data_IF_023050816475
#
_entry.id   IF_023050816475
#
_cell.length_a   1.000
_cell.length_b   1.000
_cell.length_c   1.000
_cell.angle_alpha   90.00
_cell.angle_beta   90.00
_cell.angle_gamma   90.00
#
_symmetry.space_group_name_H-M   'P 1'
#
loop_
_entity.id
_entity.type
_entity.pdbx_description
1 polymer ?
#
# COMPACT_ATOMS: atom_id res chain seq x y z
N UNK A 1 11.50 -59.13 24.44
CA UNK A 1 11.02 -57.71 25.03
C UNK A 1 11.02 -56.47 24.08
N UNK A 2 11.20 -56.39 22.59
CA UNK A 2 11.63 -55.38 21.67
C UNK A 2 10.82 -55.14 20.49
N UNK A 3 9.03 -55.74 20.59
CA UNK A 3 8.00 -55.28 19.75
C UNK A 3 7.03 -54.32 20.21
N UNK A 4 6.96 -53.92 21.10
CA UNK A 4 6.10 -53.56 22.02
C UNK A 4 6.76 -51.83 21.59
N UNK A 5 8.03 -51.39 22.20
CA UNK A 5 8.38 -50.37 22.10
C UNK A 5 8.39 -49.33 20.33
N UNK A 6 8.73 -50.70 19.36
CA UNK A 6 8.36 -50.03 17.91
C UNK A 6 6.96 -49.41 17.75
N UNK A 7 5.83 -50.10 18.30
CA UNK A 7 4.37 -50.04 18.00
C UNK A 7 4.40 -48.98 18.58
N UNK A 8 4.47 -48.31 20.28
CA UNK A 8 4.37 -47.40 20.79
C UNK A 8 5.00 -45.89 20.34
N UNK A 9 6.27 -46.34 19.57
CA UNK A 9 6.83 -44.81 18.79
C UNK A 9 6.07 -44.48 17.51
N UNK A 10 5.63 -45.73 16.75
CA UNK A 10 5.01 -45.52 15.50
C UNK A 10 3.72 -44.78 15.13
N UNK A 11 2.78 -45.39 17.23
CA UNK A 11 1.39 -44.64 17.47
C UNK A 11 1.98 -43.08 17.62
N UNK A 12 3.09 -42.55 18.43
CA UNK A 12 3.07 -41.66 18.98
C UNK A 12 3.63 -40.10 17.53
N UNK A 13 4.39 -41.27 16.50
CA UNK A 13 4.44 -40.33 15.74
C UNK A 13 3.55 -40.36 14.79
N UNK A 14 2.50 -41.01 14.91
CA UNK A 14 1.21 -40.82 13.77
C UNK A 14 0.47 -39.72 14.73
N UNK A 15 0.34 -39.83 15.87
CA UNK A 15 -0.64 -39.15 16.81
C UNK A 15 0.08 -37.06 16.29
N UNK A 16 1.39 -37.30 16.80
CA UNK A 16 1.83 -36.03 16.40
C UNK A 16 1.94 -35.11 14.67
N UNK A 17 2.16 -36.40 13.86
CA UNK A 17 2.04 -36.00 12.11
C UNK A 17 0.91 -35.92 11.73
N UNK A 18 -0.05 -36.76 12.03
CA UNK A 18 -1.05 -37.03 11.53
C UNK A 18 -2.30 -35.14 11.61
N UNK A 19 -2.39 -34.76 12.48
CA UNK A 19 -2.71 -33.38 12.71
C UNK A 19 -1.97 -32.23 11.91
N UNK A 20 -0.81 -32.34 11.75
CA UNK A 20 0.10 -31.92 10.73
C UNK A 20 -0.03 -31.93 9.71
N UNK A 21 -0.36 -32.92 9.20
CA UNK A 21 -0.11 -33.30 8.06
C UNK A 21 -1.76 -33.29 7.18
N UNK A 22 -3.20 -33.46 8.22
CA UNK A 22 -4.36 -32.97 7.93
C UNK A 22 -4.80 -31.46 8.07
N UNK A 23 -3.50 -30.86 8.78
CA UNK A 23 -3.62 -29.43 9.05
C UNK A 23 -3.18 -28.95 7.67
N UNK A 24 -1.74 -29.69 7.04
CA UNK A 24 -1.64 -28.88 5.88
C UNK A 24 -2.50 -29.19 4.67
N UNK A 25 -3.00 -30.05 4.66
CA UNK A 25 -3.83 -30.91 3.74
C UNK A 25 -4.98 -30.14 4.03
N UNK A 26 -5.89 -29.94 5.02
CA UNK A 26 -6.71 -29.12 4.80
C UNK A 26 -6.44 -27.17 4.69
N UNK A 27 -5.30 -26.74 4.88
CA UNK A 27 -4.96 -25.50 4.74
C UNK A 27 -4.56 -25.84 3.12
N UNK A 28 -3.80 -26.73 2.23
CA UNK A 28 -3.80 -26.81 0.88
C UNK A 28 -5.00 -26.79 0.43
N UNK A 29 -6.60 -27.06 0.41
CA UNK A 29 -7.68 -27.02 0.12
C UNK A 29 -8.51 -25.91 0.33
N UNK A 30 -8.13 -24.75 0.95
CA UNK A 30 -8.49 -23.19 1.01
C UNK A 30 -8.84 -23.03 -0.69
N UNK A 31 -10.16 -22.68 -0.94
CA UNK A 31 -10.24 -22.10 -2.89
C UNK A 31 -9.40 -21.06 -2.47
N UNK A 32 -8.93 -20.54 -3.49
CA UNK A 32 -8.62 -19.37 -3.84
C UNK A 32 -9.32 -18.34 -3.36
N UNK A 33 -9.33 -17.03 -3.21
CA UNK A 33 -10.76 -16.00 -3.25
C UNK A 33 -11.09 -15.51 -4.86
N UNK A 34 -12.57 -15.89 -4.73
CA UNK A 34 -12.85 -15.63 -6.14
C UNK A 34 -13.07 -14.42 -7.02
N UNK A 35 -13.01 -14.18 -7.69
CA UNK A 35 -13.20 -12.78 -8.62
C UNK A 35 -12.65 -13.09 -10.08
N UNK A 36 -12.70 -12.31 -11.16
CA UNK A 36 -12.34 -12.10 -12.33
C UNK A 36 -11.15 -11.94 -12.36
N UNK A 37 -10.83 -12.87 -13.45
CA UNK A 37 -9.09 -13.23 -13.58
C UNK A 37 -8.36 -12.17 -14.11
N UNK A 38 -7.01 -11.60 -13.57
CA UNK A 38 -6.49 -10.60 -13.79
C UNK A 38 -5.10 -11.11 -14.26
N UNK A 39 -4.03 -10.33 -15.01
CA UNK A 39 -2.53 -10.63 -15.16
C UNK A 39 -1.85 -9.49 -14.89
N UNK A 40 -0.85 -9.71 -13.88
CA UNK A 40 0.17 -9.45 -13.90
C UNK A 40 1.68 -9.73 -13.73
N UNK A 41 2.28 -8.89 -14.02
CA UNK A 41 4.11 -8.91 -14.64
C UNK A 41 4.53 -9.19 -13.19
N UNK A 42 5.00 -9.82 -12.90
CA UNK A 42 6.30 -9.91 -11.68
C UNK A 42 7.64 -10.42 -12.23
N UNK A 43 8.40 -8.47 -11.89
CA UNK A 43 9.61 -8.26 -12.20
C UNK A 43 10.87 -9.42 -11.53
N UNK A 44 10.47 -10.08 -10.33
CA UNK A 44 11.54 -10.72 -10.07
C UNK A 44 11.28 -12.02 -10.70
N UNK A 45 10.57 -12.92 -11.15
CA UNK A 45 9.86 -14.11 -12.34
C UNK A 45 10.46 -13.59 -13.26
N UNK A 46 9.97 -12.59 -13.63
CA UNK A 46 10.55 -11.45 -15.66
C UNK A 46 9.07 -12.91 -15.82
N UNK A 47 7.94 -12.90 -15.70
CA UNK A 47 6.62 -13.61 -16.52
C UNK A 47 5.93 -13.02 -16.29
N UNK A 48 4.54 -13.06 -16.83
CA UNK A 48 3.02 -13.09 -16.17
C UNK A 48 2.62 -13.96 -16.18
N UNK A 49 1.86 -13.43 -14.39
CA UNK A 49 1.29 -14.59 -13.60
C UNK A 49 0.15 -14.03 -13.65
N UNK A 50 -1.08 -14.84 -13.63
CA UNK A 50 -2.23 -14.70 -14.15
C UNK A 50 -2.92 -15.35 -12.93
N UNK A 51 -4.34 -14.40 -11.57
CA UNK A 51 -4.80 -15.05 -10.40
C UNK A 51 -6.09 -14.29 -10.51
N UNK A 52 -6.93 -14.44 -9.83
CA UNK A 52 -7.81 -14.02 -9.42
C UNK A 52 -7.60 -12.58 -8.66
N UNK A 53 -8.55 -11.44 -9.31
CA UNK A 53 -8.40 -10.04 -8.58
C UNK A 53 -8.45 -9.70 -6.85
N UNK A 54 -8.82 -10.87 -6.10
CA UNK A 54 -8.94 -11.26 -5.00
C UNK A 54 -7.59 -11.57 -3.92
N UNK A 55 -6.99 -12.90 -4.85
CA UNK A 55 -5.84 -13.06 -4.35
C UNK A 55 -4.73 -11.66 -4.86
N UNK A 56 -4.97 -11.17 -6.02
CA UNK A 56 -3.99 -10.07 -6.00
C UNK A 56 -4.02 -8.90 -4.80
N UNK A 57 -5.25 -8.92 -4.73
CA UNK A 57 -5.36 -7.64 -3.78
C UNK A 57 -5.06 -7.84 -2.14
N UNK A 58 -5.06 -9.53 -1.65
CA UNK A 58 -4.60 -9.97 -0.45
C UNK A 58 -2.77 -10.12 -0.83
N UNK A 59 -1.99 -10.37 -1.86
CA UNK A 59 -0.68 -9.73 -2.46
C UNK A 59 -0.56 -8.44 -1.74
N UNK A 60 -1.35 -7.12 -2.55
CA UNK A 60 -1.05 -5.89 -2.47
C UNK A 60 -1.18 -5.34 -0.65
N UNK A 61 -2.28 -5.75 -0.47
CA UNK A 61 -2.37 -5.66 1.43
C UNK A 61 -1.38 -5.68 2.42
N UNK A 62 -0.72 -7.35 1.93
CA UNK A 62 0.02 -7.98 2.30
C UNK A 62 1.94 -7.07 2.55
N UNK A 63 1.59 -6.70 1.19
CA UNK A 63 2.71 -6.00 0.77
C UNK A 63 3.28 -4.34 1.21
N UNK A 64 2.13 -3.67 1.10
CA UNK A 64 1.65 -2.69 1.35
C UNK A 64 1.22 -2.24 2.92
N UNK A 65 0.75 -3.03 3.39
CA UNK A 65 -0.16 -2.30 4.96
C UNK A 65 0.33 -3.47 5.73
N UNK A 66 0.77 -2.86 7.23
CA UNK A 66 1.71 -3.58 8.14
C UNK A 66 0.03 -4.49 8.80
N UNK A 67 0.14 -5.78 8.65
CA UNK A 67 -0.95 -6.53 8.91
C UNK A 67 -1.52 -6.52 10.14
N UNK A 68 -0.61 -5.69 11.30
CA UNK A 68 -1.39 -5.25 12.88
C UNK A 68 -2.12 -4.18 12.95
N UNK A 69 -2.39 -3.40 11.91
CA UNK A 69 -3.30 -2.59 11.51
C UNK A 69 -4.93 -2.63 11.54
N UNK A 70 -5.61 -1.64 12.10
CA UNK A 70 -6.97 -1.96 12.23
C UNK A 70 -7.36 -2.64 11.11
N UNK A 71 -8.86 -4.29 11.53
CA UNK A 71 -9.27 -4.29 10.30
C UNK A 71 -10.01 -3.53 9.61
N UNK A 72 -10.45 -2.26 9.99
CA UNK A 72 -11.10 -1.46 8.93
C UNK A 72 -9.86 -0.74 8.28
N UNK A 73 -8.80 -0.46 8.36
CA UNK A 73 -7.73 -0.29 7.37
C UNK A 73 -7.41 -1.03 6.65
N UNK A 74 -7.58 -2.39 6.99
CA UNK A 74 -7.21 -3.47 6.07
C UNK A 74 -8.49 -3.66 4.87
N UNK A 75 -9.46 -3.03 4.92
CA UNK A 75 -10.54 -2.97 4.56
C UNK A 75 -10.65 -2.10 3.21
N UNK A 76 -10.55 -0.85 4.31
CA UNK A 76 -9.93 0.53 3.32
C UNK A 76 -8.71 -0.07 2.56
N UNK A 77 -7.65 -0.50 2.88
CA UNK A 77 -7.10 -1.06 1.66
C UNK A 77 -7.17 -1.44 1.07
N UNK A 78 -8.17 -2.75 1.18
CA UNK A 78 -8.30 -3.63 -0.09
C UNK A 78 -9.28 -3.30 -1.06
N UNK A 79 -9.93 -2.28 -0.69
CA UNK A 79 -10.81 -1.52 -1.60
C UNK A 79 -10.10 -0.94 -2.43
N UNK A 80 -9.56 0.44 -1.96
CA UNK A 80 -8.47 0.89 -2.92
C UNK A 80 -7.48 0.17 -3.99
N UNK A 81 -6.87 -1.03 -3.43
CA UNK A 81 -5.69 -1.67 -4.33
C UNK A 81 -6.58 -2.25 -5.49
N UNK A 82 -7.87 -3.00 -4.85
CA UNK A 82 -8.89 -3.35 -6.14
C UNK A 82 -9.34 -2.27 -6.57
N UNK A 83 -9.67 -1.34 -6.08
CA UNK A 83 -10.34 -0.06 -7.04
C UNK A 83 -8.74 0.68 -8.11
N UNK A 84 -7.53 0.70 -7.84
CA UNK A 84 -6.46 1.10 -8.36
C UNK A 84 -6.32 -0.04 -9.80
N UNK A 85 -6.01 -1.47 -9.02
CA UNK A 85 -6.35 -2.88 -10.13
C UNK A 85 -7.03 -2.35 -11.58
N UNK A 86 -8.70 -2.27 -11.18
CA UNK A 86 -9.51 -2.18 -12.06
C UNK A 86 -9.65 -1.30 -12.99
N UNK A 87 -9.31 -0.14 -12.30
CA UNK A 87 -9.18 1.30 -13.13
C UNK A 87 -7.70 1.27 -14.32
N UNK A 88 -7.19 1.20 -13.92
CA UNK A 88 -5.86 0.20 -14.68
C UNK A 88 -6.52 -0.43 -15.98
N UNK A 89 -7.22 -1.49 -15.37
CA UNK A 89 -7.46 -2.90 -16.55
C UNK A 89 -8.87 -2.29 -17.57
N UNK A 90 -9.61 -1.48 -16.60
CA UNK A 90 -10.77 -0.47 -17.88
C UNK A 90 -9.77 0.77 -18.95
N UNK A 91 -8.65 1.03 -18.36
CA UNK A 91 -7.73 1.64 -19.24
C UNK A 91 -7.18 1.16 -20.17
N UNK A 92 -6.60 -0.45 -20.22
CA UNK A 92 -5.39 -0.79 -21.05
C UNK A 92 -5.24 -0.32 -21.89
N UNK A 93 -6.30 0.09 -23.06
CA UNK A 93 -5.83 0.47 -24.25
C UNK A 93 -5.12 1.62 -24.44
N UNK A 94 -5.36 2.36 -23.23
CA UNK A 94 -4.64 3.61 -22.92
C UNK A 94 -3.14 3.43 -22.48
N UNK A 95 -2.57 1.92 -22.02
CA UNK A 95 -1.73 1.44 -21.64
C UNK A 95 -0.80 0.87 -22.35
N UNK A 96 -0.80 0.83 -23.57
CA UNK A 96 -0.05 0.48 -24.86
C UNK A 96 1.25 -0.33 -24.23
N UNK A 97 1.97 1.39 -23.97
CA UNK A 97 3.48 1.88 -24.46
C UNK A 97 3.83 0.78 -22.63
N UNK A 98 3.31 1.21 -21.57
CA UNK A 98 3.45 0.14 -20.35
C UNK A 98 2.93 -0.90 -20.43
N UNK A 99 2.02 -1.58 -21.06
CA UNK A 99 2.29 -3.11 -21.74
C UNK A 99 2.97 -3.89 -22.66
N UNK A 100 3.65 -3.15 -23.36
CA UNK A 100 4.70 -3.81 -23.93
C UNK A 100 5.88 -3.70 -23.27
N UNK A 101 5.65 -2.93 -22.27
CA UNK A 101 7.12 -3.34 -21.69
C UNK A 101 6.93 -4.09 -20.69
N UNK A 102 5.98 -4.67 -20.16
CA UNK A 102 5.13 -5.86 -19.10
C UNK A 102 4.60 -6.85 -19.68
N UNK A 103 5.25 -7.06 -21.10
CA UNK A 103 4.68 -8.53 -21.29
C UNK A 103 2.78 -8.93 -21.78
N UNK A 104 2.46 -7.67 -22.34
CA UNK A 104 1.23 -7.14 -21.88
C UNK A 104 0.30 -7.30 -20.86
N UNK A 105 1.07 -7.30 -19.69
CA UNK A 105 -0.01 -6.68 -18.58
C UNK A 105 0.12 -5.50 -18.29
N UNK A 106 -0.87 -4.99 -17.44
CA UNK A 106 -0.89 -3.77 -17.30
C UNK A 106 -0.82 -3.19 -15.68
N UNK A 107 -0.12 -4.51 -14.96
CA UNK A 107 0.14 -4.11 -13.34
C UNK A 107 0.71 -5.16 -13.52
N UNK A 108 2.11 -4.44 -12.91
CA UNK A 108 2.98 -5.54 -12.26
C UNK A 108 3.00 -4.67 -10.59
N UNK A 109 4.33 -5.74 -9.86
CA UNK A 109 4.91 -6.26 -8.44
C UNK A 109 5.91 -5.12 -8.01
N UNK A 110 6.13 -3.49 -9.29
CA UNK A 110 7.06 -2.81 -8.76
C UNK A 110 6.10 -1.34 -8.12
N UNK A 111 6.45 -0.96 -7.11
CA UNK A 111 5.53 0.05 -6.56
C UNK A 111 6.03 1.32 -7.08
N UNK A 112 7.32 1.53 -7.87
CA UNK A 112 7.17 2.71 -8.87
C UNK A 112 6.31 2.75 -10.02
N UNK A 113 5.91 1.80 -10.62
CA UNK A 113 4.77 1.56 -12.17
C UNK A 113 3.60 1.36 -11.21
N UNK A 114 3.16 0.35 -10.10
CA UNK A 114 1.96 0.40 -9.95
C UNK A 114 2.13 0.09 -8.55
N UNK A 115 1.58 -1.12 -7.83
CA UNK A 115 1.68 -1.54 -6.42
C UNK A 115 2.62 -2.29 -6.09
N UNK A 116 3.16 -2.11 -4.01
CA UNK A 116 3.79 -3.34 -4.58
C UNK A 116 3.22 -4.71 -4.32
N UNK A 117 3.68 -5.83 -4.65
CA UNK A 117 2.92 -7.00 -4.60
C UNK A 117 3.72 -8.24 -4.22
N UNK A 118 3.85 -9.10 -3.74
CA UNK A 118 4.13 -10.34 -2.66
C UNK A 118 3.13 -11.47 -2.98
N UNK A 119 4.06 -12.62 -3.12
CA UNK A 119 3.24 -13.60 -3.45
C UNK A 119 3.45 -14.47 -1.54
N UNK A 120 2.41 -15.13 -1.58
CA UNK A 120 1.93 -15.77 -0.10
C UNK A 120 3.03 -16.02 0.48
N UNK A 121 4.24 -17.10 -0.07
CA UNK A 121 5.31 -17.65 0.95
C UNK A 121 6.06 -16.11 1.05
N UNK A 122 6.27 -15.25 0.61
CA UNK A 122 6.87 -13.67 0.59
C UNK A 122 6.51 -13.33 1.99
N UNK A 123 4.86 -13.04 2.09
CA UNK A 123 4.17 -12.57 2.68
C UNK A 123 4.14 -12.88 4.36
N UNK A 124 4.49 -14.66 3.87
CA UNK A 124 4.39 -14.79 5.47
C UNK A 124 5.51 -15.37 6.03
N UNK A 125 6.49 -15.30 5.00
CA UNK A 125 8.61 -15.03 5.34
C UNK A 125 8.71 -13.79 5.87
N UNK A 126 7.75 -12.35 5.66
CA UNK A 126 8.10 -11.32 6.11
C UNK A 126 7.90 -10.75 8.13
N UNK A 127 7.19 -11.95 8.46
CA UNK A 127 6.05 -11.77 9.58
C UNK A 127 7.20 -13.13 10.90
N UNK A 128 7.15 -12.78 11.74
CA UNK A 128 7.87 -14.17 13.01
C UNK A 128 6.81 -15.27 12.74
N UNK A 129 7.21 -16.28 12.78
CA UNK A 129 6.57 -17.76 12.34
C UNK A 129 5.22 -18.33 13.18
N UNK A 130 5.22 -17.77 14.92
CA UNK A 130 4.22 -17.36 15.39
C UNK A 130 3.28 -16.64 14.89
N UNK A 131 3.43 -15.78 14.29
CA UNK A 131 2.34 -14.45 14.12
C UNK A 131 1.99 -14.52 12.41
N UNK A 132 2.69 -15.38 11.62
CA UNK A 132 2.25 -15.29 10.14
C UNK A 132 1.09 -15.76 9.99
N UNK A 133 0.33 -16.51 10.43
CA UNK A 133 -0.41 -17.51 9.88
C UNK A 133 -1.75 -16.63 10.46
N UNK A 134 -1.81 -15.66 11.44
CA UNK A 134 -2.79 -15.01 12.16
C UNK A 134 -3.06 -13.41 11.20
N UNK A 135 -1.61 -13.46 11.00
CA UNK A 135 -2.01 -11.82 10.31
C UNK A 135 -1.77 -11.80 8.60
N UNK A 136 -1.67 -13.39 7.98
CA UNK A 136 -2.39 -14.06 6.67
C UNK A 136 -3.65 -14.09 6.71
N UNK A 137 -4.27 -14.86 7.47
CA UNK A 137 -5.97 -14.71 7.71
C UNK A 137 -6.96 -13.46 7.95
N UNK A 138 -6.62 -12.58 8.85
CA UNK A 138 -6.78 -10.90 8.96
C UNK A 138 -6.69 -10.19 7.62
N UNK A 139 -5.90 -10.76 6.70
CA UNK A 139 -5.86 -9.65 5.49
C UNK A 139 -6.94 -10.47 4.74
N UNK A 140 -7.13 -11.80 4.69
CA UNK A 140 -7.40 -12.72 3.93
C UNK A 140 -9.23 -12.26 4.12
N UNK A 141 -9.57 -12.32 5.36
CA UNK A 141 -10.77 -12.14 5.59
C UNK A 141 -11.14 -10.48 5.30
N UNK A 142 -9.82 -9.44 5.92
CA UNK A 142 -10.38 -8.46 5.21
C UNK A 142 -10.58 -7.90 3.82
N UNK A 143 -10.00 -8.71 2.88
CA UNK A 143 -10.27 -8.79 1.66
C UNK A 143 -11.01 -9.53 1.19
N UNK A 144 -12.13 -10.42 1.43
CA UNK A 144 -13.06 -11.15 1.65
C UNK A 144 -14.29 -11.26 1.85
N UNK A 145 -14.21 -9.64 3.01
CA UNK A 145 -15.43 -9.26 3.73
C UNK A 145 -15.41 -7.55 2.29
N UNK A 146 -14.60 -7.24 1.69
CA UNK A 146 -14.82 -6.01 1.15
C UNK A 146 -14.78 -6.59 -0.63
N UNK A 147 -14.98 -7.96 -1.18
CA UNK A 147 -14.34 -8.96 -2.20
C UNK A 147 -15.70 -8.01 -3.26
N UNK A 148 -15.20 -7.27 -4.76
CA UNK A 148 -16.05 -6.87 -5.44
C UNK A 148 -16.20 -5.47 -5.49
N UNK A 149 -15.57 -5.14 -3.72
CA UNK A 149 -16.04 -3.43 -3.81
C UNK A 149 -14.98 -2.44 -4.30
N UNK A 150 -15.15 -1.40 -5.50
CA UNK A 150 -14.56 -0.21 -5.32
C UNK A 150 -15.22 0.84 -5.30
N UNK A 151 -14.59 1.95 -5.43
CA UNK A 151 -14.24 3.13 -5.69
C UNK A 151 -15.21 3.94 -6.71
N UNK A 152 -16.49 4.84 -7.58
CA UNK A 152 -16.25 5.17 -8.35
C UNK A 152 -16.47 6.82 -8.30
N UNK A 153 -15.98 7.46 -9.07
CA UNK A 153 -16.18 8.89 -9.35
C UNK A 153 -16.90 9.16 -10.10
N UNK A 154 -18.17 9.55 -10.24
CA UNK A 154 -19.46 10.03 -12.01
C UNK A 154 -19.40 8.44 -12.20
N UNK A 155 -19.79 7.66 -11.65
CA UNK A 155 -19.82 5.91 -12.92
C UNK A 155 -18.29 5.37 -13.21
N UNK A 156 -17.43 5.93 -12.88
CA UNK A 156 -15.88 5.77 -13.66
C UNK A 156 -15.64 5.34 -12.39
N UNK A 157 -14.34 4.31 -12.01
CA UNK A 157 -13.47 3.66 -11.16
C UNK A 157 -12.58 4.61 -10.86
N UNK A 158 -12.18 4.94 -9.68
CA UNK A 158 -10.88 6.64 -9.81
C UNK A 158 -9.70 5.75 -9.53
N UNK A 159 -8.95 6.71 -10.00
CA UNK A 159 -7.78 6.70 -9.48
C UNK A 159 -7.02 6.22 -8.06
N UNK A 160 -7.40 5.11 -7.18
CA UNK A 160 -7.01 5.25 -5.76
C UNK A 160 -5.89 5.20 -5.30
N UNK A 161 -5.37 6.71 -5.27
CA UNK A 161 -3.78 6.58 -5.12
C UNK A 161 -4.11 6.23 -3.39
N UNK A 162 -2.67 5.56 -2.95
CA UNK A 162 -2.78 5.52 -1.28
C UNK A 162 -1.38 5.79 -1.05
N UNK A 163 -0.65 5.69 0.10
CA UNK A 163 0.57 6.27 0.63
C UNK A 163 0.71 6.19 2.23
N UNK A 164 1.67 5.07 2.60
CA UNK A 164 2.63 4.91 4.26
C UNK A 164 1.85 6.21 5.37
N UNK A 165 2.24 7.58 5.04
CA UNK A 165 1.70 8.20 6.10
C UNK A 165 1.99 9.42 5.66
N UNK A 166 1.05 10.34 5.92
CA UNK A 166 1.17 11.88 6.16
C UNK A 166 1.89 12.26 7.16
N UNK A 167 2.79 11.99 8.02
CA UNK A 167 2.91 12.28 9.44
C UNK A 167 2.16 13.16 10.04
N UNK A 168 0.81 12.80 10.15
CA UNK A 168 0.07 13.60 11.02
C UNK A 168 -0.45 14.98 10.49
N UNK A 169 -0.02 15.58 9.40
CA UNK A 169 -0.46 16.89 8.87
C UNK A 169 -1.32 16.88 7.74
N UNK A 170 -2.26 15.86 7.27
CA UNK A 170 -3.16 15.51 6.19
C UNK A 170 -2.60 15.12 4.95
N UNK A 171 -3.40 14.73 3.70
CA UNK A 171 -2.96 14.51 2.52
C UNK A 171 -3.15 15.94 1.55
N UNK A 172 -2.79 15.16 0.55
CA UNK A 172 -2.49 16.73 -0.05
C UNK A 172 -3.55 16.35 -1.41
N UNK A 173 -4.18 17.88 -1.57
CA UNK A 173 -4.44 18.37 -2.77
C UNK A 173 -3.29 17.76 -3.88
N UNK A 174 -4.21 17.02 -5.48
CA UNK A 174 -3.94 16.87 -6.57
C UNK A 174 -3.45 18.35 -7.24
N UNK A 175 -4.49 19.17 -7.13
CA UNK A 175 -4.31 20.35 -7.84
C UNK A 175 -3.41 21.16 -7.08
N UNK A 176 -2.79 20.99 -6.22
CA UNK A 176 -2.06 21.68 -5.67
C UNK A 176 -0.59 21.35 -5.24
N UNK A 177 -0.25 19.93 -5.80
CA UNK A 177 0.92 19.02 -5.67
C UNK A 177 1.21 18.88 -7.00
N UNK A 178 0.25 18.62 -8.48
CA UNK A 178 -0.15 18.18 -9.50
C UNK A 178 -0.13 18.81 -10.43
N UNK A 179 -0.96 20.56 -10.39
CA UNK A 179 -1.82 20.92 -10.99
C UNK A 179 -2.79 20.44 -11.93
N UNK A 180 -3.54 19.08 -11.44
CA UNK A 180 -4.29 18.71 -12.00
C UNK A 180 -5.57 18.48 -11.24
N UNK A 181 -7.11 19.02 -11.50
CA UNK A 181 -8.00 19.33 -10.68
C UNK A 181 -9.09 17.68 -10.77
N UNK A 182 -8.50 16.79 -9.67
CA UNK A 182 -9.03 15.46 -9.60
C UNK A 182 -9.38 15.30 -8.47
N UNK A 183 -11.39 15.90 -9.00
CA UNK A 183 -12.07 16.03 -7.36
C UNK A 183 -11.86 15.81 -6.22
N UNK A 184 -11.79 13.85 -6.38
CA UNK A 184 -11.79 12.93 -5.67
C UNK A 184 -10.50 12.84 -4.60
N UNK A 185 -9.01 13.50 -4.98
CA UNK A 185 -8.16 13.60 -4.27
C UNK A 185 -8.02 15.23 -3.97
N UNK A 186 -8.87 15.88 -2.85
CA UNK A 186 -8.75 17.12 -2.54
C UNK A 186 -7.68 17.34 -1.71
N UNK A 187 -7.34 16.14 -0.92
CA UNK A 187 -6.64 16.01 0.28
C UNK A 187 -7.94 16.39 1.56
N UNK A 188 -7.28 15.71 2.60
CA UNK A 188 -7.70 15.14 3.94
C UNK A 188 -7.18 15.58 5.05
N UNK A 189 -8.33 16.05 5.97
CA UNK A 189 -7.13 15.88 7.46
C UNK A 189 -6.92 14.27 8.19
N UNK A 190 -5.71 14.10 8.68
CA UNK A 190 -5.86 12.99 9.41
C UNK A 190 -5.75 12.70 10.79
N UNK A 191 -5.83 11.99 11.65
CA UNK A 191 -5.82 12.13 13.32
C UNK A 191 -4.57 13.12 13.84
N UNK A 192 -4.39 13.57 14.22
CA UNK A 192 -3.18 13.90 14.93
C UNK A 192 -2.97 13.12 16.27
N UNK A 193 -1.53 12.55 15.61
CA UNK A 193 -0.74 11.41 16.61
C UNK A 193 0.18 12.26 17.20
N UNK A 194 0.21 12.17 18.79
CA UNK A 194 1.78 12.54 19.19
C UNK A 194 2.93 11.99 18.19
N UNK A 195 3.79 12.45 17.87
CA UNK A 195 4.79 12.86 17.17
C UNK A 195 5.68 11.42 16.97
N UNK A 196 5.37 10.47 18.05
CA UNK A 196 6.50 9.29 18.39
C UNK A 196 6.30 8.24 17.80
N UNK A 197 4.98 7.72 16.96
CA UNK A 197 5.21 6.62 15.87
C UNK A 197 5.16 6.62 14.54
N UNK A 198 5.72 7.79 14.33
CA UNK A 198 6.57 8.09 13.12
C UNK A 198 7.00 9.70 12.59
N UNK A 199 8.14 9.37 13.33
CA UNK A 199 9.04 10.71 14.12
C UNK A 199 9.87 11.65 12.14
N UNK A 200 9.57 12.88 12.19
CA UNK A 200 10.18 13.45 11.06
C UNK A 200 11.90 13.09 11.17
N UNK A 201 11.93 12.49 9.86
CA UNK A 201 13.64 11.85 9.99
C UNK A 201 14.55 12.81 9.40
N UNK A 202 15.60 13.09 9.53
CA UNK A 202 17.00 13.47 9.46
C UNK A 202 17.88 13.14 8.33
N UNK A 203 18.15 14.55 7.28
CA UNK A 203 18.96 13.87 6.21
C UNK A 203 19.51 14.81 5.70
N UNK A 204 21.46 14.76 5.53
CA UNK A 204 21.93 15.50 5.11
C UNK A 204 21.75 15.53 3.25
N UNK A 205 21.68 16.45 2.29
CA UNK A 205 21.90 16.42 0.97
C UNK A 205 22.66 17.39 0.40
N UNK A 206 23.31 16.81 -0.17
CA UNK A 206 24.98 17.93 -1.15
C UNK A 206 24.58 18.61 -1.91
N UNK A 207 23.37 19.65 -1.39
CA UNK A 207 22.82 20.77 -2.81
C UNK A 207 22.22 22.02 -1.26
N UNK A 208 22.81 22.78 -1.59
CA UNK A 208 22.03 24.28 -0.96
C UNK A 208 20.48 24.30 -1.65
N UNK A 209 19.85 24.10 -0.74
CA UNK A 209 18.47 23.96 -0.70
C UNK A 209 17.25 25.47 0.12
N UNK A 210 17.25 25.91 -0.73
CA UNK A 210 15.71 27.19 0.01
C UNK A 210 14.29 26.91 -0.46
N UNK A 211 13.65 26.81 0.13
CA UNK A 211 12.08 25.90 0.09
C UNK A 211 11.58 27.61 -0.13
N UNK A 212 11.04 27.63 -1.48
CA UNK A 212 10.15 28.76 -1.90
C UNK A 212 8.42 29.14 -1.94
N UNK A 213 8.05 27.66 -1.92
CA UNK A 213 6.36 27.78 -1.43
C UNK A 213 6.08 26.04 -1.11
N UNK A 214 5.02 26.10 -0.39
CA UNK A 214 4.27 24.75 0.22
C UNK A 214 2.86 25.02 0.22
N UNK A 215 2.54 23.22 -0.35
CA UNK A 215 1.22 23.35 -0.36
C UNK A 215 0.57 23.32 1.19
N UNK A 216 -0.77 23.44 1.41
CA UNK A 216 -1.58 23.77 2.47
C UNK A 216 -0.95 22.79 3.71
N UNK A 217 -0.85 21.47 3.13
CA UNK A 217 -0.28 19.75 3.96
C UNK A 217 1.39 20.28 4.05
N UNK A 218 2.05 21.17 4.20
CA UNK A 218 3.77 21.30 3.66
C UNK A 218 4.25 20.48 3.10
N UNK A 219 3.53 20.03 2.13
CA UNK A 219 4.94 19.38 0.80
C UNK A 219 5.33 20.66 -0.11
N UNK A 220 6.37 20.59 -0.55
CA UNK A 220 7.35 21.87 -0.67
C UNK A 220 6.86 21.50 -2.43
N UNK A 221 6.45 22.67 -2.77
CA UNK A 221 5.86 22.88 -4.14
C UNK A 221 6.97 23.05 -5.44
N UNK A 222 7.97 23.91 -4.90
CA UNK A 222 9.11 25.09 -5.35
C UNK A 222 10.30 25.56 -4.39
N UNK A 223 11.08 24.94 -4.81
CA UNK A 223 12.35 25.24 -3.96
C UNK A 223 13.47 25.56 -5.21
N UNK A 224 14.72 26.33 -4.29
CA UNK A 224 15.61 26.70 -5.16
C UNK A 224 16.78 25.86 -4.81
N UNK A 225 17.65 25.49 -5.96
CA UNK A 225 18.87 24.60 -5.48
C UNK A 225 19.70 24.71 -6.11
N UNK A 226 20.65 25.26 -5.72
CA UNK A 226 21.63 26.02 -6.43
C UNK A 226 21.17 27.42 -6.90
N UNK A 227 21.58 27.40 -8.75
CA UNK A 227 21.05 28.04 -9.17
C UNK A 227 19.39 27.78 -10.25
N UNK A 228 19.24 26.56 -9.56
CA UNK A 228 17.29 26.14 -10.45
C UNK A 228 16.83 25.91 -9.64
N UNK A 229 15.39 26.64 -9.99
CA UNK A 229 14.35 26.52 -9.51
C UNK A 229 13.56 25.02 -10.04
N UNK A 230 12.78 24.16 -9.06
CA UNK A 230 12.74 22.74 -9.07
C UNK A 230 11.82 22.34 -7.94
N UNK A 231 11.00 21.11 -8.89
CA UNK A 231 9.53 20.89 -7.72
C UNK A 231 10.44 19.96 -6.46
N UNK A 232 9.45 20.13 -5.44
CA UNK A 232 9.98 19.31 -4.22
C UNK A 232 10.07 17.50 -4.10
N UNK A 233 8.81 17.26 -5.28
CA UNK A 233 9.38 16.15 -5.82
C UNK A 233 10.71 15.39 -6.38
N UNK A 234 11.04 16.40 -7.36
CA UNK A 234 12.26 16.18 -8.07
C UNK A 234 13.36 16.06 -6.68
N UNK A 235 13.56 16.48 -6.09
CA UNK A 235 14.38 16.91 -4.78
C UNK A 235 14.18 15.48 -4.09
N UNK A 236 12.96 15.22 -3.56
CA UNK A 236 12.57 13.63 -2.87
C UNK A 236 13.61 12.72 -3.75
N UNK A 237 12.59 12.57 -5.31
CA UNK A 237 13.49 11.63 -6.14
C UNK A 237 14.88 11.68 -6.27
N UNK A 238 15.56 12.74 -6.21
CA UNK A 238 17.06 12.79 -6.62
C UNK A 238 17.46 12.44 -5.81
N UNK A 239 17.37 12.78 -4.26
CA UNK A 239 18.09 12.28 -2.86
C UNK A 239 17.57 11.39 -2.11
N UNK A 240 16.41 10.30 -2.56
CA UNK A 240 15.48 9.25 -2.07
C UNK A 240 15.10 9.72 -0.92
N UNK A 241 14.29 10.38 -0.48
CA UNK A 241 14.05 11.53 0.47
C UNK A 241 12.63 10.60 0.63
N UNK A 242 11.93 10.31 2.00
CA UNK A 242 10.83 9.61 2.07
C UNK A 242 9.51 10.47 1.63
N UNK A 243 9.65 11.61 1.36
CA UNK A 243 8.24 12.22 1.20
C UNK A 243 9.12 13.56 0.29
N UNK A 244 8.40 14.57 -0.41
CA UNK A 244 8.88 15.69 -0.89
C UNK A 244 8.36 17.09 0.00
N UNK A 245 7.91 16.50 1.55
CA UNK A 245 7.55 17.30 2.46
C UNK A 245 8.41 17.62 3.92
N UNK A 246 9.28 18.44 3.63
CA UNK A 246 10.38 19.06 4.12
C UNK A 246 10.88 20.22 4.56
N UNK A 247 11.65 20.15 6.08
CA UNK A 247 12.14 21.80 6.17
C UNK A 247 13.70 21.86 6.13
N UNK A 248 13.91 22.50 5.79
CA UNK A 248 15.67 23.06 5.78
C UNK A 248 16.25 23.40 6.90
N UNK A 249 16.96 22.71 7.99
CA UNK A 249 17.16 23.41 9.31
C UNK A 249 18.25 24.04 8.95
N UNK A 250 19.35 23.31 7.99
CA UNK A 250 20.68 24.33 8.11
C UNK A 250 20.76 24.17 6.56
N UNK A 251 21.80 24.96 6.26
CA UNK A 251 22.86 24.99 5.24
C UNK A 251 24.02 25.59 5.66
N UNK A 252 25.54 24.53 5.22
CA UNK A 252 26.32 24.88 5.49
C UNK A 252 27.57 24.45 4.58
N UNK A 253 28.28 25.35 3.58
CA UNK A 253 29.20 24.33 2.74
C UNK A 253 28.59 23.91 1.64
N UNK A 254 27.34 24.55 0.96
CA UNK A 254 26.43 23.68 -0.07
C UNK A 254 26.17 22.90 0.19
N UNK A 255 25.63 22.10 1.55
CA UNK A 255 24.97 21.04 1.78
C UNK A 255 24.03 21.11 3.06
N UNK A 256 22.64 21.00 2.49
CA UNK A 256 21.52 21.67 3.67
C UNK A 256 21.10 20.04 4.56
N UNK A 257 20.83 20.16 6.30
CA UNK A 257 19.87 19.42 6.44
C UNK A 257 18.54 19.58 6.52
N UNK A 258 18.40 18.90 6.22
CA UNK A 258 16.39 18.63 5.89
C UNK A 258 16.03 17.47 7.06
N UNK A 259 14.78 18.41 7.49
CA UNK A 259 13.64 17.88 7.90
C UNK A 259 12.20 17.07 7.58
N UNK A 260 12.43 15.72 7.55
CA UNK A 260 11.15 15.03 6.36
C UNK A 260 10.28 14.30 7.44
N UNK A 261 9.14 14.40 7.22
CA UNK A 261 7.63 14.06 7.63
C UNK A 261 6.98 13.34 6.70
N UNK A 262 6.60 11.95 7.30
CA UNK A 262 5.96 11.34 6.16
C UNK A 262 6.35 10.73 5.21
N UNK A 263 5.92 9.78 4.36
CA UNK A 263 6.27 8.96 3.88
C UNK A 263 5.24 8.43 2.74
N UNK A 264 5.85 8.47 1.13
CA UNK A 264 4.96 8.55 0.15
C UNK A 264 4.75 9.75 -0.41
N UNK A 265 3.65 9.68 -1.58
CA UNK A 265 3.24 11.10 -2.44
C UNK A 265 2.27 11.80 -1.79
N UNK A 266 1.70 11.47 -0.82
CA UNK A 266 0.96 12.22 -0.10
C UNK A 266 -0.70 12.28 -0.14
N UNK A 267 -1.27 12.01 -1.60
CA UNK A 267 -2.16 11.97 -2.36
C UNK A 267 -3.35 10.62 -1.68
N UNK A 268 -4.62 11.29 -1.87
CA UNK A 268 -5.37 10.11 -0.94
C UNK A 268 -5.63 9.42 -0.20
N UNK A 269 -5.57 7.84 0.14
CA UNK A 269 -5.82 7.01 1.42
C UNK A 269 -4.24 7.29 2.43
N UNK A 270 -4.60 7.70 3.39
CA UNK A 270 -2.86 8.00 4.65
C UNK A 270 -3.38 6.30 5.25
N UNK A 271 -1.98 5.59 4.90
CA UNK A 271 -2.68 4.16 5.35
C UNK A 271 -2.07 4.45 7.15
N UNK A 272 -1.49 4.52 7.78
CA UNK A 272 -1.51 5.20 9.05
C UNK A 272 -2.67 6.03 9.87
N UNK A 273 -3.33 6.64 8.85
CA UNK A 273 -4.22 7.70 9.54
C UNK A 273 -5.66 6.93 9.39
N UNK A 274 -5.71 6.04 8.33
CA UNK A 274 -6.69 4.60 8.32
C UNK A 274 -6.76 4.03 9.17
N UNK A 275 -5.70 3.47 10.46
CA UNK A 275 -5.12 2.49 11.22
C UNK A 275 -6.08 3.52 12.05
N UNK A 276 -5.66 4.88 12.17
CA UNK A 276 -6.04 6.02 13.37
C UNK A 276 -7.48 5.75 13.51
N UNK A 277 -8.40 6.32 12.28
CA UNK A 277 -9.54 6.21 12.29
C UNK A 277 -10.28 5.03 13.20
N UNK A 278 -9.63 3.61 12.14
CA UNK A 278 -10.13 2.28 12.77
C UNK A 278 -10.13 2.47 14.74
N UNK A 279 -9.12 3.13 14.85
CA UNK A 279 -9.18 2.77 16.28
C UNK A 279 -9.83 3.86 16.97
N UNK A 280 -10.29 4.55 16.31
CA UNK A 280 -10.89 5.50 16.97
C UNK A 280 -13.28 5.12 16.87
N UNK A 281 -13.16 3.74 16.45
CA UNK A 281 -14.23 3.53 15.76
C UNK A 281 -14.91 3.46 13.98
N UNK A 282 -14.47 4.46 13.18
CA UNK A 282 -14.41 4.55 12.22
C UNK A 282 -14.34 2.90 11.38
N UNK A 283 -15.36 3.04 10.25
CA UNK A 283 -15.51 1.63 9.50
C UNK A 283 -14.91 1.70 8.26
N UNK A 284 -14.52 0.78 7.35
CA UNK A 284 -13.83 1.30 6.15
C UNK A 284 -14.68 2.30 5.19
N UNK A 285 -15.79 2.40 5.13
CA UNK A 285 -16.80 3.18 4.16
C UNK A 285 -16.00 4.40 4.47
N UNK A 286 -16.57 4.79 5.89
CA UNK A 286 -16.16 6.19 6.13
C UNK A 286 -14.68 6.74 5.88
N UNK A 287 -13.95 5.70 6.59
CA UNK A 287 -12.56 6.17 6.03
C UNK A 287 -12.29 6.40 4.81
N UNK A 288 -12.72 5.72 4.03
CA UNK A 288 -12.19 5.84 2.18
C UNK A 288 -13.12 6.63 1.78
N UNK A 289 -14.66 7.42 2.12
CA UNK A 289 -14.87 8.65 1.53
C UNK A 289 -14.81 9.47 2.32
N UNK A 290 -14.10 9.63 3.21
CA UNK A 290 -12.71 10.69 4.01
C UNK A 290 -11.57 11.16 3.12
N UNK A 291 -11.01 10.19 2.81
CA UNK A 291 -9.83 10.01 1.86
C UNK A 291 -10.08 10.57 0.46
N UNK A 292 -11.23 9.79 -0.20
CA UNK A 292 -11.76 9.78 -1.43
C UNK A 292 -12.91 10.57 -1.55
N UNK A 293 -13.21 11.97 -1.78
CA UNK A 293 -14.20 12.61 -1.75
C UNK A 293 -14.88 12.99 -2.89
N UNK A 294 -16.39 12.81 -2.30
CA UNK A 294 -17.79 12.52 -3.47
C UNK A 294 -17.65 10.92 -4.00
N UNK A 295 -17.17 10.17 -3.59
CA UNK A 295 -16.81 8.76 -4.02
C UNK A 295 -18.15 8.21 -3.33
N UNK A 296 -18.43 6.63 -4.33
CA UNK A 296 -19.46 5.87 -4.04
C UNK A 296 -18.86 4.64 -4.00
N UNK A 297 -19.22 3.63 -3.38
CA UNK A 297 -18.49 2.63 -2.86
C UNK A 297 -19.53 1.29 -4.13
N UNK A 298 -19.25 0.76 -4.90
CA UNK A 298 -20.20 -0.63 -5.36
C UNK A 298 -19.55 -1.65 -5.39
N UNK A 299 -20.47 -2.84 -5.78
CA UNK A 299 -20.32 -3.98 -5.92
C UNK A 299 -20.16 -4.51 -7.11
N UNK A 300 -18.66 -4.88 -7.82
CA UNK A 300 -18.79 -5.28 -9.52
C UNK A 300 -19.47 -6.50 -9.46
N UNK A 301 -19.45 -7.42 -8.82
CA UNK A 301 -20.07 -8.75 -8.57
C UNK A 301 -20.14 -9.49 -7.35
#
# INVERSE_FOLDING_TARGET
MRKGGLFLLLLTTILFLLPIIIGWWLYRQEPGLPGPEIKIYSHREQKVLTLSLEEYVVGVVGAEMPAAFHPEALKAQAVAARTYAWERLERARELEDFARSHAGAVLCDDPAHTMAWLEEEEILAKWPRSQAGRYYQKIREAVSATAGQILLYQGKPIQALFHASCGGLGTESALEVRGQDIPYLAGAACPKTEAQDFPPQRQRVPAAISVLSTSQHGTVLQAQVNDRSVAGREIRNRFQLPSARFRVLEVRAGVSLLEISGYGHGLGLCQRGANLWGQQGWDYQRILQHYYQGTEIKKLY
#
